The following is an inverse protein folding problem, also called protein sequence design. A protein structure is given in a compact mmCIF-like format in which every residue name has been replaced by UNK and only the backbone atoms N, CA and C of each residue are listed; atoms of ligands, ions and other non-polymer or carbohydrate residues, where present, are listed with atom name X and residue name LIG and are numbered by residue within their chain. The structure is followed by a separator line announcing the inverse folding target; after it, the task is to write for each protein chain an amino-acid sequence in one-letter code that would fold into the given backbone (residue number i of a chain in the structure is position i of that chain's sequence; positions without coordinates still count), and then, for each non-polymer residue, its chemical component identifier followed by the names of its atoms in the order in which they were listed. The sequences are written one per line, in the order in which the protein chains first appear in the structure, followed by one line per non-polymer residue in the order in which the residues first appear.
data_IF_148429802754
#
_entry.id   IF_148429802754
#
_cell.length_a   1.000
_cell.length_b   1.000
_cell.length_c   1.000
_cell.angle_alpha   90.00
_cell.angle_beta   90.00
_cell.angle_gamma   90.00
#
_symmetry.space_group_name_H-M   'P 1'
#
loop_
_entity.id
_entity.type
_entity.pdbx_description
1 polymer ?
#
# COMPACT_ATOMS: atom_id res chain seq x y z
N UNK A 1 -42.45 4.15 8.27
CA UNK A 1 -41.32 4.88 7.75
C UNK A 1 -41.15 4.22 6.62
N UNK A 2 -40.78 4.79 5.41
CA UNK A 2 -40.72 4.30 4.17
C UNK A 2 -39.46 4.56 4.01
N UNK A 3 -38.01 3.76 4.09
CA UNK A 3 -36.83 4.13 4.09
C UNK A 3 -36.54 3.18 2.61
N UNK A 4 -36.14 4.43 1.89
CA UNK A 4 -36.39 3.98 -0.13
C UNK A 4 -35.30 2.87 -0.29
N UNK A 5 -35.26 1.89 -1.11
CA UNK A 5 -33.80 1.46 -0.98
C UNK A 5 -33.03 2.04 -1.89
N UNK A 6 -33.23 2.87 -2.59
CA UNK A 6 -32.17 4.29 -2.87
C UNK A 6 -31.60 4.61 -1.88
N UNK A 7 -32.32 5.02 -0.47
CA UNK A 7 -31.23 5.34 0.64
C UNK A 7 -30.58 4.33 1.09
N UNK A 8 -31.02 3.16 1.17
CA UNK A 8 -29.83 1.49 1.79
C UNK A 8 -28.79 1.89 0.37
N UNK A 9 -28.87 1.86 -0.34
CA UNK A 9 -27.91 1.66 -1.62
C UNK A 9 -26.72 2.42 -1.40
N UNK A 10 -27.19 4.13 -0.92
CA UNK A 10 -26.45 5.39 -0.69
C UNK A 10 -25.71 4.69 0.30
N UNK A 11 -26.12 4.36 1.80
CA UNK A 11 -25.54 3.78 2.87
C UNK A 11 -24.54 3.07 2.33
N UNK A 12 -24.79 1.61 1.75
CA UNK A 12 -23.57 0.90 1.78
C UNK A 12 -22.83 1.64 0.45
N UNK A 13 -22.95 2.35 -0.61
CA UNK A 13 -21.54 2.99 -0.84
C UNK A 13 -20.67 3.88 -0.24
N UNK A 14 -21.39 4.86 0.64
CA UNK A 14 -20.91 5.73 1.82
C UNK A 14 -19.80 4.66 2.74
N UNK A 15 -20.27 3.55 3.49
CA UNK A 15 -19.85 3.00 4.38
C UNK A 15 -18.74 1.70 3.61
N UNK A 16 -18.27 1.32 2.52
CA UNK A 16 -17.65 0.96 1.30
C UNK A 16 -16.05 2.20 1.33
N UNK A 17 -16.84 3.20 0.76
CA UNK A 17 -15.48 4.15 0.90
C UNK A 17 -15.31 5.08 2.06
N UNK A 18 -15.85 4.72 3.04
CA UNK A 18 -14.88 4.78 4.61
C UNK A 18 -13.38 4.10 5.35
N UNK A 19 -14.14 2.68 4.43
CA UNK A 19 -13.08 1.71 5.26
C UNK A 19 -11.91 1.89 4.46
N UNK A 20 -11.61 2.97 3.37
CA UNK A 20 -10.45 3.28 3.22
C UNK A 20 -9.50 4.55 4.13
N UNK A 21 -10.05 4.36 4.88
CA UNK A 21 -9.18 5.15 5.82
C UNK A 21 -8.48 4.86 6.83
N UNK A 22 -7.09 4.65 5.92
CA UNK A 22 -5.56 4.24 6.49
C UNK A 22 -5.54 5.43 7.16
N UNK A 23 -4.69 4.78 8.43
CA UNK A 23 -4.14 6.09 9.63
C UNK A 23 -3.16 7.24 8.97
N UNK A 24 -4.02 8.42 9.73
CA UNK A 24 -3.75 9.55 9.16
C UNK A 24 -2.06 9.66 9.06
N UNK A 25 -1.98 9.45 7.49
CA UNK A 25 -0.71 9.89 6.80
C UNK A 25 -0.48 11.38 6.60
N UNK A 26 0.81 12.18 6.62
CA UNK A 26 0.67 13.23 6.05
C UNK A 26 1.25 12.98 4.81
N UNK A 27 1.14 13.88 4.05
CA UNK A 27 1.66 13.43 2.86
C UNK A 27 1.65 15.10 1.90
N UNK A 28 3.13 14.86 1.57
CA UNK A 28 3.60 16.32 1.14
C UNK A 28 4.35 15.67 0.46
N UNK A 29 3.69 15.04 -1.18
CA UNK A 29 4.46 14.88 -2.67
C UNK A 29 5.81 16.08 -3.45
N UNK A 30 5.79 17.30 -2.86
CA UNK A 30 7.14 17.64 -2.89
C UNK A 30 8.40 17.45 -2.24
N UNK A 31 8.05 16.80 -1.47
CA UNK A 31 9.06 16.26 -0.37
C UNK A 31 9.81 14.63 -0.35
N UNK A 32 9.23 13.89 -1.61
CA UNK A 32 9.83 12.31 -2.20
C UNK A 32 10.81 12.71 -2.94
N UNK A 33 11.63 11.66 -2.39
CA UNK A 33 12.84 11.97 -3.42
C UNK A 33 12.86 10.87 -4.60
N UNK A 34 13.42 11.81 -5.66
CA UNK A 34 13.06 11.62 -7.07
C UNK A 34 14.08 9.88 -7.07
N UNK A 35 13.25 9.17 -7.48
CA UNK A 35 13.14 7.70 -7.91
C UNK A 35 13.31 7.01 -9.18
N UNK A 36 14.85 6.65 -9.24
CA UNK A 36 14.64 5.41 -10.85
C UNK A 36 13.99 4.40 -10.47
N UNK A 37 13.75 3.05 -11.21
CA UNK A 37 14.14 1.96 -11.14
C UNK A 37 15.41 1.34 -10.91
N UNK A 38 16.24 2.11 -12.10
CA UNK A 38 17.68 1.28 -11.90
C UNK A 38 18.58 1.27 -10.93
N UNK A 39 18.17 2.55 -9.14
CA UNK A 39 18.80 3.05 -8.43
C UNK A 39 17.95 1.58 -7.02
N UNK A 40 16.75 0.52 -7.43
CA UNK A 40 16.42 -0.07 -6.85
C UNK A 40 17.15 -1.31 -6.72
N UNK A 41 17.52 -1.93 -5.23
CA UNK A 41 17.75 -3.35 -4.73
C UNK A 41 16.67 -4.06 -5.95
N UNK A 42 17.11 -5.89 -6.00
CA UNK A 42 16.89 -7.15 -6.40
C UNK A 42 16.28 -6.72 -7.83
N UNK A 43 14.73 -6.86 -8.19
CA UNK A 43 14.43 -6.88 -9.13
C UNK A 43 14.33 -5.46 -10.11
N UNK A 44 14.59 -4.36 -9.06
CA UNK A 44 14.85 -2.99 -9.60
C UNK A 44 13.02 -2.40 -9.61
N UNK A 45 12.42 -3.00 -9.11
CA UNK A 45 10.74 -2.47 -8.59
C UNK A 45 10.42 -1.79 -7.77
N UNK A 46 10.16 -0.75 -8.25
CA UNK A 46 9.18 0.56 -7.71
C UNK A 46 7.88 0.46 -7.52
N UNK A 47 7.68 0.01 -5.87
CA UNK A 47 6.22 0.66 -5.04
C UNK A 47 6.16 2.05 -4.72
N UNK A 48 4.73 1.80 -4.29
CA UNK A 48 4.05 3.13 -3.53
C UNK A 48 4.30 2.76 -1.85
N UNK A 49 4.99 3.89 -1.15
CA UNK A 49 5.16 3.52 0.01
C UNK A 49 3.46 3.34 0.49
N UNK A 50 3.57 3.04 2.29
CA UNK A 50 2.45 1.87 2.78
C UNK A 50 1.55 3.20 2.86
N UNK A 51 1.67 4.75 2.96
CA UNK A 51 1.03 5.72 2.64
C UNK A 51 0.39 6.21 1.34
N UNK A 52 1.02 5.77 0.43
CA UNK A 52 0.62 5.59 -0.65
C UNK A 52 1.01 7.01 -1.27
N UNK A 53 1.66 7.81 -0.68
CA UNK A 53 2.36 9.20 -1.01
C UNK A 53 3.75 9.61 -2.33
N UNK A 54 4.70 8.78 -1.99
CA UNK A 54 6.01 8.64 -2.68
C UNK A 54 6.18 7.24 -2.91
N UNK A 55 7.06 7.16 -3.84
CA UNK A 55 7.74 6.14 -4.70
C UNK A 55 8.85 5.21 -4.23
N UNK A 56 9.03 4.39 -3.63
CA UNK A 56 10.02 3.59 -2.79
C UNK A 56 10.15 2.44 -3.43
N UNK A 57 11.25 1.48 -2.86
CA UNK A 57 11.63 0.23 -3.93
C UNK A 57 11.10 -0.62 -2.75
N UNK A 58 10.26 -1.35 -3.55
CA UNK A 58 9.92 -2.99 -2.98
C UNK A 58 11.27 -3.53 -2.27
N UNK A 59 10.63 -4.57 -0.91
CA UNK A 59 11.21 -5.00 -0.24
C UNK A 59 12.03 -6.30 -1.03
N UNK A 60 12.93 -6.69 -0.41
CA UNK A 60 13.72 -8.06 -1.23
C UNK A 60 13.88 -8.86 -0.88
N UNK A 61 13.95 -10.53 -1.10
CA UNK A 61 14.11 -11.44 -0.01
C UNK A 61 14.74 -11.45 1.12
N UNK A 62 13.87 -11.85 2.11
CA UNK A 62 14.29 -11.49 3.33
C UNK A 62 14.49 -9.90 4.34
N UNK A 63 14.14 -8.97 3.66
CA UNK A 63 13.95 -7.80 3.88
C UNK A 63 12.90 -7.76 4.99
N UNK A 64 12.47 -6.98 6.36
CA UNK A 64 11.51 -6.54 6.84
C UNK A 64 10.10 -6.31 6.05
N UNK A 65 9.21 -6.09 6.41
CA UNK A 65 7.96 -6.26 5.32
C UNK A 65 6.67 -6.28 6.44
N UNK A 66 5.52 -5.48 5.58
CA UNK A 66 4.36 -5.22 6.52
C UNK A 66 4.06 -4.22 7.27
N UNK A 67 3.07 -3.28 7.19
CA UNK A 67 2.56 -2.30 7.89
C UNK A 67 3.45 -1.24 7.06
N UNK A 68 4.24 0.05 8.14
CA UNK A 68 4.60 0.54 7.44
C UNK A 68 6.30 0.37 7.28
N UNK A 69 6.59 -1.32 7.25
CA UNK A 69 7.91 -1.88 6.89
C UNK A 69 8.27 -1.92 5.38
N UNK A 70 6.80 -1.77 4.46
CA UNK A 70 7.03 -1.66 3.28
C UNK A 70 6.05 -2.69 2.24
N UNK A 71 6.53 -3.11 1.29
CA UNK A 71 6.06 -3.74 0.20
C UNK A 71 7.36 -4.98 -0.25
N UNK A 72 7.13 -6.10 -0.29
CA UNK A 72 7.80 -7.19 -0.91
C UNK A 72 7.57 -7.08 -2.42
N UNK A 73 8.70 -7.00 -3.17
CA UNK A 73 8.85 -7.30 -4.73
C UNK A 73 8.31 -8.76 -5.25
N UNK A 74 7.41 -8.71 -6.41
CA UNK A 74 6.81 -9.66 -7.42
C UNK A 74 6.96 -11.10 -7.24
N UNK A 75 6.63 -11.98 -6.87
CA UNK A 75 7.53 -13.08 -6.58
C UNK A 75 7.30 -13.87 -5.07
N UNK A 76 7.50 -12.50 -3.97
CA UNK A 76 7.31 -12.32 -2.71
C UNK A 76 6.39 -12.14 -2.09
N UNK A 77 5.77 -13.24 -1.11
CA UNK A 77 4.92 -12.28 0.24
C UNK A 77 5.25 -12.00 1.58
N UNK A 78 4.82 -11.21 2.06
CA UNK A 78 5.33 -10.73 3.80
C UNK A 78 4.57 -11.75 4.39
N UNK A 79 5.46 -12.57 4.92
CA UNK A 79 5.24 -13.58 6.00
C UNK A 79 5.91 -13.56 7.46
N UNK A 80 5.83 -13.63 8.65
CA UNK A 80 6.11 -13.70 9.60
C UNK A 80 6.64 -11.83 9.49
N UNK A 81 6.28 -10.88 9.01
CA UNK A 81 7.34 -9.81 9.28
C UNK A 81 8.74 -10.02 8.23
N UNK A 82 8.77 -11.28 7.30
CA UNK A 82 9.78 -11.20 6.32
C UNK A 82 9.34 -11.30 4.60
N UNK A 83 10.30 -10.83 4.10
CA UNK A 83 9.98 -11.38 2.15
C UNK A 83 10.35 -12.52 2.07
N UNK A 84 9.34 -13.60 1.84
CA UNK A 84 9.56 -14.79 1.31
C UNK A 84 9.11 -15.37 0.44
N UNK A 85 9.22 -16.38 -0.24
CA UNK A 85 8.99 -16.65 -2.08
C UNK A 85 7.31 -16.90 -1.77
N UNK A 86 6.86 -16.81 -2.86
CA UNK A 86 5.31 -17.48 -2.93
C UNK A 86 5.39 -18.54 -3.67
N UNK A 87 5.22 -20.06 -2.86
CA UNK A 87 4.82 -20.97 -2.91
C UNK A 87 4.13 -21.69 -3.84
#
# INVERSE_FOLDING_TARGET
MHISRNWMSMVAVVALVSAVRGWDCVCNPTECEPLEPSGCPGLGIVVWDPCRCCKVCARTLGEDCGGFRGTCEPGLKCYEGSCTPIK
#
